data_IF_562536730781
#
_entry.id   IF_562536730781
#
_cell.length_a   1.000
_cell.length_b   1.000
_cell.length_c   1.000
_cell.angle_alpha   90.00
_cell.angle_beta   90.00
_cell.angle_gamma   90.00
#
_symmetry.space_group_name_H-M   'P 1'
#
loop_
_entity.id
_entity.type
_entity.pdbx_description
1 polymer ?
#
# COMPACT_ATOMS: atom_id res chain seq x y z
N UNK A 1 -15.82 18.80 16.32
CA UNK A 1 -15.42 18.43 15.21
C UNK A 1 -14.35 17.65 15.10
N UNK A 2 -13.72 16.36 15.00
CA UNK A 2 -12.36 15.85 15.10
C UNK A 2 -12.14 16.24 13.62
N UNK A 3 -10.80 17.09 13.61
CA UNK A 3 -10.16 17.59 12.72
C UNK A 3 -8.99 16.78 12.49
N UNK A 4 -9.46 15.43 11.34
CA UNK A 4 -8.90 14.50 11.12
C UNK A 4 -7.77 15.38 10.49
N UNK A 5 -6.44 14.84 10.66
CA UNK A 5 -5.48 15.17 9.58
C UNK A 5 -5.51 14.96 8.01
N UNK A 6 -5.00 15.84 7.03
CA UNK A 6 -5.69 15.88 5.52
C UNK A 6 -4.64 14.30 5.26
N UNK A 7 -5.22 13.34 4.85
CA UNK A 7 -4.90 12.07 4.28
C UNK A 7 -3.08 12.32 3.68
N UNK A 8 -2.10 11.59 4.26
CA UNK A 8 -0.93 11.36 3.48
C UNK A 8 -0.76 10.35 2.78
N UNK A 9 -1.15 9.17 2.94
CA UNK A 9 -1.27 7.75 2.19
C UNK A 9 -2.83 7.68 1.19
N UNK A 10 -2.86 7.55 0.39
CA UNK A 10 -3.70 6.37 -0.94
C UNK A 10 -4.03 5.48 -0.86
N UNK A 11 -4.97 4.80 0.07
CA UNK A 11 -4.91 3.53 -0.25
C UNK A 11 -6.10 2.62 -1.22
N UNK A 12 -6.16 2.62 -2.68
CA UNK A 12 -6.44 2.04 -3.43
C UNK A 12 -6.49 0.35 -4.02
N UNK A 13 -7.54 0.10 -4.53
CA UNK A 13 -8.16 -1.44 -4.73
C UNK A 13 -9.00 -1.35 -5.92
N UNK A 14 -8.63 -2.22 -6.95
CA UNK A 14 -9.35 -2.28 -8.00
C UNK A 14 -11.20 -2.75 -7.61
N UNK A 15 -11.22 -3.91 -6.43
CA UNK A 15 -12.66 -4.27 -6.17
C UNK A 15 -12.65 -3.83 -4.78
N UNK A 16 -13.87 -4.10 -4.24
CA UNK A 16 -14.18 -4.23 -2.40
C UNK A 16 -13.90 -5.53 -2.17
N UNK A 17 -13.73 -6.59 -2.98
CA UNK A 17 -13.62 -7.78 -2.80
C UNK A 17 -11.79 -7.89 -2.34
N UNK A 18 -11.21 -6.79 -2.55
CA UNK A 18 -9.87 -6.94 -2.31
C UNK A 18 -9.57 -6.00 -0.74
N UNK A 19 -10.49 -5.72 -0.42
CA UNK A 19 -10.37 -4.98 1.12
C UNK A 19 -10.23 -6.25 1.95
N UNK A 20 -11.07 -6.96 2.71
CA UNK A 20 -11.25 -7.44 3.80
C UNK A 20 -10.11 -8.49 3.85
N UNK A 21 -9.37 -9.35 2.60
CA UNK A 21 -8.74 -10.28 3.26
C UNK A 21 -7.04 -9.79 2.29
N UNK A 22 -7.24 -8.67 2.34
CA UNK A 22 -5.89 -7.83 1.41
C UNK A 22 -5.10 -6.62 2.37
N UNK A 23 -6.33 -5.66 1.66
CA UNK A 23 -6.24 -4.60 1.86
C UNK A 23 -6.46 -3.36 2.91
N UNK A 24 -6.93 -4.02 3.93
CA UNK A 24 -7.50 -3.25 5.49
C UNK A 24 -6.04 -3.92 6.01
N UNK A 25 -5.46 -4.97 5.60
CA UNK A 25 -3.76 -4.69 6.58
C UNK A 25 -3.04 -4.00 6.30
N UNK A 26 -2.74 -3.01 5.02
CA UNK A 26 -2.50 -1.85 4.94
C UNK A 26 -3.17 -0.57 5.70
N UNK A 27 -4.09 -0.44 5.91
CA UNK A 27 -4.70 0.37 6.65
C UNK A 27 -4.66 0.17 7.56
N UNK A 28 -4.58 -1.25 8.22
CA UNK A 28 -4.50 -1.54 9.96
C UNK A 28 -2.66 -1.15 10.35
N UNK A 29 -2.16 -1.04 9.34
CA UNK A 29 -0.55 -0.89 9.37
C UNK A 29 -0.52 0.98 9.49
N UNK A 30 -1.03 1.20 8.85
CA UNK A 30 -0.69 2.96 8.99
C UNK A 30 -1.70 2.73 9.81
N UNK A 31 -3.19 2.79 10.64
CA UNK A 31 -2.97 3.33 12.05
C UNK A 31 -2.53 2.90 12.82
N UNK A 32 -1.45 2.03 12.92
CA UNK A 32 -0.69 1.59 14.05
C UNK A 32 0.18 2.27 14.39
N UNK A 33 1.23 2.76 13.25
CA UNK A 33 2.17 3.72 12.73
C UNK A 33 1.61 5.64 13.02
N UNK A 34 0.10 5.73 13.23
CA UNK A 34 -0.14 6.99 13.22
C UNK A 34 -0.28 7.53 12.05
N UNK A 35 0.15 6.94 10.40
CA UNK A 35 -0.03 7.59 9.41
C UNK A 35 -1.44 7.53 9.12
N UNK A 36 -1.88 9.35 8.24
CA UNK A 36 -3.46 9.48 8.02
C UNK A 36 -3.34 8.65 6.93
N UNK A 37 -4.58 8.50 6.35
CA UNK A 37 -4.77 7.47 5.11
C UNK A 37 -6.21 8.02 4.61
N UNK A 38 -6.73 7.81 2.97
CA UNK A 38 -7.79 7.55 2.81
C UNK A 38 -8.01 6.43 1.74
N UNK A 39 -9.33 5.83 1.76
CA UNK A 39 -9.22 4.11 0.91
C UNK A 39 -10.06 4.46 0.09
N UNK A 40 -9.97 4.13 -1.16
CA UNK A 40 -10.43 4.17 -2.16
C UNK A 40 -10.55 3.26 -2.97
N UNK A 41 -12.11 2.66 -3.31
CA UNK A 41 -12.11 1.56 -4.36
C UNK A 41 -12.08 2.45 -6.24
N UNK A 42 -11.13 1.89 -6.57
CA UNK A 42 -10.33 2.65 -8.12
C UNK A 42 -10.23 2.08 -9.06
N UNK A 43 -11.19 0.71 -9.68
CA UNK A 43 -11.13 0.30 -10.64
C UNK A 43 -10.42 0.50 -12.39
N UNK A 44 -9.18 0.16 -12.70
CA UNK A 44 -8.36 0.45 -14.01
C UNK A 44 -9.49 0.04 -14.97
N UNK A 45 -10.19 -0.79 -14.90
CA UNK A 45 -11.08 -1.59 -16.07
C UNK A 45 -12.30 -0.83 -16.08
N UNK A 46 -12.81 -0.66 -15.12
CA UNK A 46 -14.14 -0.62 -15.02
C UNK A 46 -14.87 1.04 -14.60
N UNK A 47 -13.49 1.43 -13.77
CA UNK A 47 -13.74 2.84 -13.82
C UNK A 47 -12.55 3.82 -14.33
N UNK A 48 -12.25 3.98 -15.79
CA UNK A 48 -10.78 4.44 -16.06
C UNK A 48 -10.55 5.96 -15.85
N UNK A 49 -11.96 6.86 -16.00
CA UNK A 49 -11.98 8.36 -15.78
C UNK A 49 -11.83 8.39 -14.27
N UNK A 50 -12.29 7.61 -13.45
CA UNK A 50 -12.23 7.50 -12.15
C UNK A 50 -10.73 7.37 -11.84
N UNK A 51 -10.24 6.74 -12.49
CA UNK A 51 -8.40 5.90 -12.13
C UNK A 51 -7.63 8.01 -12.73
N UNK A 52 -8.21 7.92 -13.63
CA UNK A 52 -7.15 9.57 -14.24
C UNK A 52 -7.63 10.65 -13.24
N UNK A 53 -8.68 10.84 -13.31
CA UNK A 53 -9.21 11.70 -11.99
C UNK A 53 -8.51 11.86 -10.39
N UNK A 54 -8.54 10.63 -9.85
CA UNK A 54 -7.91 9.89 -8.73
C UNK A 54 -6.58 10.25 -8.88
N UNK A 55 -5.64 9.77 -10.29
CA UNK A 55 -4.25 9.90 -9.86
C UNK A 55 -3.74 11.51 -9.98
N UNK A 56 -4.13 11.64 -10.81
CA UNK A 56 -3.76 13.80 -11.22
C UNK A 56 -4.31 14.28 -9.90
N UNK A 57 -5.35 14.24 -9.05
CA UNK A 57 -5.38 14.94 -8.25
C UNK A 57 -5.09 14.24 -6.59
N UNK A 58 -4.35 13.44 -6.63
CA UNK A 58 -3.49 13.11 -5.61
C UNK A 58 -3.31 14.31 -4.75
N UNK A 59 -1.61 14.51 -5.65
CA UNK A 59 -1.20 16.06 -5.50
C UNK A 59 -1.58 17.05 -4.88
N UNK A 60 -2.60 17.40 -5.33
CA UNK A 60 -3.50 18.45 -4.84
C UNK A 60 -4.57 18.34 -3.30
N UNK A 61 -4.63 16.91 -2.98
CA UNK A 61 -5.13 16.50 -1.95
C UNK A 61 -4.13 16.70 -0.63
N UNK A 62 -3.22 16.21 -0.89
CA UNK A 62 -1.87 16.09 -0.06
C UNK A 62 -1.42 15.26 0.33
N UNK A 63 -1.70 13.91 -0.85
CA UNK A 63 -0.94 12.50 -0.79
C UNK A 63 0.37 12.86 -1.31
N UNK A 64 1.07 12.12 -0.63
CA UNK A 64 2.79 11.80 -0.56
C UNK A 64 2.80 10.13 -1.16
N UNK A 65 1.93 9.48 -0.57
CA UNK A 65 2.20 8.20 -1.04
C UNK A 65 0.81 7.56 -1.31
N UNK A 66 0.76 6.56 -2.68
CA UNK A 66 -0.10 5.38 -2.73
C UNK A 66 0.19 4.49 -2.97
N UNK A 67 -0.62 3.34 -2.11
CA UNK A 67 -0.48 2.28 -2.32
C UNK A 67 -1.69 1.66 -2.67
N UNK A 68 -1.45 0.52 -4.01
CA UNK A 68 -2.38 0.25 -4.81
C UNK A 68 -2.73 -1.50 -5.20
N UNK A 69 -3.71 -1.59 -4.58
CA UNK A 69 -3.86 -3.57 -4.54
C UNK A 69 -4.55 -3.55 -6.05
N UNK A 70 -3.90 -5.13 -6.32
CA UNK A 70 -4.69 -5.14 -7.52
C UNK A 70 -4.64 -6.72 -7.87
N UNK A 71 -5.60 -7.62 -8.32
CA UNK A 71 -5.68 -8.98 -8.78
C UNK A 71 -5.68 -9.18 -9.76
N UNK A 72 -5.42 -10.87 -10.61
CA UNK A 72 -5.09 -10.65 -11.65
C UNK A 72 -4.54 -10.29 -12.81
N UNK A 73 -5.01 -9.50 -14.39
CA UNK A 73 -4.75 -8.96 -14.51
C UNK A 73 -4.10 -7.38 -13.68
N UNK A 74 -3.42 -7.02 -13.24
CA UNK A 74 -3.14 -6.16 -12.33
C UNK A 74 -2.79 -4.64 -12.30
N UNK A 75 -3.45 -3.87 -13.38
CA UNK A 75 -3.26 -3.20 -13.69
C UNK A 75 -3.13 -1.81 -13.00
N UNK A 76 -3.67 -1.64 -12.15
CA UNK A 76 -4.27 -0.65 -11.37
C UNK A 76 -2.31 0.35 -11.15
N UNK A 77 -1.52 -0.44 -10.46
CA UNK A 77 -0.62 0.20 -9.91
C UNK A 77 0.38 0.76 -11.02
N UNK A 78 0.83 -0.09 -11.69
CA UNK A 78 1.39 0.07 -13.19
C UNK A 78 0.89 1.52 -14.01
N UNK A 79 -0.76 1.86 -14.22
CA UNK A 79 -1.80 2.75 -14.61
C UNK A 79 -1.41 4.13 -13.52
N UNK A 80 -1.67 3.60 -12.44
CA UNK A 80 -1.55 4.98 -11.56
C UNK A 80 0.03 5.26 -11.30
N UNK A 81 1.00 4.75 -11.64
CA UNK A 81 2.38 5.37 -11.39
C UNK A 81 2.41 5.80 -12.53
N UNK A 82 2.17 5.46 -14.04
CA UNK A 82 2.38 6.77 -15.31
C UNK A 82 1.74 7.91 -15.03
N UNK A 83 0.67 8.32 -14.15
CA UNK A 83 -0.02 9.52 -13.70
C UNK A 83 0.53 10.14 -13.14
N UNK A 84 1.48 9.62 -12.19
CA UNK A 84 2.01 10.79 -10.88
C UNK A 84 3.21 10.34 -10.85
N UNK A 85 3.95 11.89 -10.12
CA UNK A 85 5.25 11.59 -9.33
C UNK A 85 5.32 10.96 -8.00
N UNK A 86 4.33 10.64 -7.80
CA UNK A 86 3.85 10.19 -6.20
C UNK A 86 3.96 8.95 -6.39
N UNK A 87 5.29 8.45 -4.85
CA UNK A 87 5.63 6.83 -4.88
C UNK A 87 4.47 5.79 -5.22
N UNK A 88 4.00 4.81 -5.92
CA UNK A 88 3.31 4.10 -5.62
C UNK A 88 3.88 2.84 -5.42
N UNK A 89 3.44 2.21 -4.33
CA UNK A 89 3.65 0.60 -3.92
C UNK A 89 2.65 0.09 -4.26
N UNK A 90 2.63 -1.19 -5.45
CA UNK A 90 1.40 -1.91 -5.42
C UNK A 90 1.53 -3.46 -4.84
N UNK A 91 0.26 -4.06 -4.68
CA UNK A 91 0.02 -5.38 -3.32
C UNK A 91 -0.33 -6.40 -4.49
N UNK A 92 0.23 -7.36 -4.76
CA UNK A 92 -0.60 -7.96 -5.59
C UNK A 92 -1.72 -8.89 -4.64
N UNK A 93 -2.42 -8.85 -5.02
CA UNK A 93 -3.60 -9.60 -4.63
C UNK A 93 -3.91 -10.80 -4.79
N UNK A 94 -4.05 -12.02 -3.94
CA UNK A 94 -3.98 -13.32 -4.90
C UNK A 94 -5.31 -13.38 -5.36
N UNK A 95 -4.63 -14.29 -6.45
CA UNK A 95 -5.83 -14.65 -7.85
C UNK A 95 -6.21 -16.27 -7.31
N UNK A 96 -7.71 -16.43 -7.92
CA UNK A 96 -7.97 -18.20 -7.30
C UNK A 96 -7.36 -18.80 -8.88
N UNK A 97 -7.01 -18.11 -9.84
CA UNK A 97 -6.62 -19.40 -10.80
C UNK A 97 -5.29 -19.67 -10.97
N UNK A 98 -4.17 -18.60 -10.09
CA UNK A 98 -2.20 -18.76 -10.34
C UNK A 98 -1.77 -18.44 -8.96
N UNK A 99 -2.80 -18.26 -8.19
CA UNK A 99 -2.53 -18.03 -6.76
C UNK A 99 -1.81 -16.67 -6.48
N UNK A 100 -2.13 -15.48 -7.36
CA UNK A 100 -1.56 -14.15 -7.28
C UNK A 100 -0.23 -14.04 -7.98
N UNK A 101 0.68 -14.94 -8.33
CA UNK A 101 1.73 -14.93 -9.30
C UNK A 101 1.14 -13.92 -10.58
N UNK A 102 -0.32 -14.52 -10.97
CA UNK A 102 -0.31 -13.65 -11.97
C UNK A 102 -0.49 -11.98 -11.92
N UNK A 103 -1.04 -11.89 -10.73
CA UNK A 103 -1.04 -10.71 -9.39
C UNK A 103 0.07 -9.74 -9.40
N UNK A 104 1.77 -10.20 -9.04
CA UNK A 104 2.59 -10.45 -8.94
C UNK A 104 3.31 -10.32 -10.11
N UNK A 105 3.48 -10.94 -11.40
CA UNK A 105 4.03 -10.57 -12.78
C UNK A 105 3.54 -9.15 -13.59
N UNK A 106 2.16 -9.39 -13.26
CA UNK A 106 1.38 -7.98 -14.01
C UNK A 106 1.91 -6.53 -13.41
N UNK A 107 2.31 -6.49 -12.12
CA UNK A 107 2.66 -5.32 -11.26
C UNK A 107 4.49 -4.93 -11.29
N UNK A 108 5.03 -6.21 -11.39
CA UNK A 108 6.95 -6.53 -11.19
C UNK A 108 7.17 -5.26 -12.37
N UNK A 109 7.04 -6.26 -13.77
CA UNK A 109 7.75 -5.97 -14.21
C UNK A 109 7.34 -4.28 -15.32
N UNK A 110 7.48 -3.11 -14.64
CA UNK A 110 7.29 -2.18 -15.10
C UNK A 110 8.39 -1.77 -15.90
N UNK A 111 8.32 -1.03 -17.23
CA UNK A 111 9.19 -0.34 -17.70
C UNK A 111 10.23 0.30 -17.44
N UNK A 112 11.75 0.86 -18.04
CA UNK A 112 12.55 1.68 -17.38
C UNK A 112 11.85 3.35 -17.07
N UNK A 113 11.66 4.05 -16.16
CA UNK A 113 11.25 5.23 -16.77
C UNK A 113 9.52 5.40 -15.67
N UNK A 114 8.55 4.37 -15.01
CA UNK A 114 7.93 4.44 -14.52
C UNK A 114 7.78 3.38 -13.51
N UNK A 115 8.62 3.45 -12.22
CA UNK A 115 8.95 2.43 -11.24
C UNK A 115 7.57 2.03 -10.21
N UNK A 116 7.15 1.07 -10.12
CA UNK A 116 5.98 0.83 -9.10
C UNK A 116 6.91 -0.64 -7.96
N UNK A 117 6.55 0.13 -6.82
CA UNK A 117 7.50 -0.61 -5.31
C UNK A 117 6.97 -1.48 -5.44
N UNK A 118 7.09 -2.75 -5.98
CA UNK A 118 6.08 -3.87 -5.24
C UNK A 118 6.50 -4.68 -4.69
N UNK A 119 5.80 -5.05 -3.53
CA UNK A 119 5.58 -6.11 -2.34
C UNK A 119 5.44 -7.65 -2.50
N UNK A 120 5.26 -8.05 -1.25
CA UNK A 120 5.11 -9.50 -1.20
C UNK A 120 3.08 -9.66 -1.57
N UNK A 121 2.92 -11.09 -2.21
CA UNK A 121 1.22 -11.10 -2.66
C UNK A 121 0.77 -11.03 -1.45
N UNK A 122 -0.60 -10.54 -1.44
CA UNK A 122 -1.59 -11.15 -0.16
C UNK A 122 -1.22 -10.02 0.83
N UNK A 123 -1.72 -10.75 1.95
CA UNK A 123 -1.85 -10.18 3.81
C UNK A 123 -0.85 -9.65 3.58
N UNK A 124 0.69 -10.26 3.55
CA UNK A 124 2.02 -10.00 3.83
C UNK A 124 2.47 -8.40 3.10
N UNK A 125 2.07 -8.86 2.55
CA UNK A 125 2.51 -7.60 1.32
C UNK A 125 1.72 -6.33 1.51
N UNK A 126 0.61 -6.40 1.99
CA UNK A 126 -0.13 -5.20 2.44
C UNK A 126 -0.08 -4.42 3.73
N UNK A 127 0.61 -5.57 4.36
CA UNK A 127 1.67 -4.80 5.87
C UNK A 127 2.45 -3.85 5.27
N UNK A 128 3.34 -4.57 4.73
CA UNK A 128 5.13 -4.56 4.31
C UNK A 128 4.41 -3.19 2.71
N UNK A 129 3.79 -2.76 2.61
CA UNK A 129 3.30 -1.77 1.56
C UNK A 129 2.91 -0.56 2.91
N UNK A 130 1.97 -0.91 3.77
CA UNK A 130 2.00 0.25 4.96
C UNK A 130 3.31 0.28 5.93
N UNK A 131 3.69 -0.33 6.23
CA UNK A 131 5.57 -0.10 6.46
C UNK A 131 6.15 1.00 5.51
N UNK A 132 6.43 0.20 4.37
CA UNK A 132 7.10 1.11 3.58
C UNK A 132 6.44 2.28 2.99
N UNK A 133 5.17 2.70 2.87
CA UNK A 133 5.06 3.88 2.98
C UNK A 133 4.90 5.03 3.98
N UNK A 134 4.91 4.58 5.28
CA UNK A 134 5.16 4.96 6.64
C UNK A 134 7.05 4.99 6.19
N UNK A 135 7.58 4.67 5.88
CA UNK A 135 9.12 4.71 6.03
C UNK A 135 9.65 5.90 4.81
N UNK A 136 8.84 5.77 3.72
CA UNK A 136 9.47 6.90 3.00
C UNK A 136 8.67 8.52 3.89
N UNK A 137 8.05 8.38 4.45
CA UNK A 137 7.16 9.71 4.77
C UNK A 137 7.62 10.23 6.18
N UNK A 138 8.72 8.95 6.76
CA UNK A 138 9.37 9.18 8.00
C UNK A 138 10.39 10.04 7.87
N UNK A 139 10.77 10.13 6.69
CA UNK A 139 12.32 10.91 6.26
C UNK A 139 11.61 12.47 6.34
N UNK A 140 10.32 13.00 6.07
CA UNK A 140 9.61 14.32 6.60
C UNK A 140 8.83 13.96 7.97
N UNK A 141 8.48 13.75 8.26
CA UNK A 141 7.59 13.51 9.48
C UNK A 141 8.12 12.49 10.74
N UNK A 142 9.07 13.40 11.87
CA UNK A 142 9.50 12.51 12.99
C UNK A 142 9.07 11.73 13.90
N UNK A 143 7.07 11.93 13.97
CA UNK A 143 6.68 11.07 14.53
C UNK A 143 6.19 10.05 14.14
N UNK A 144 6.30 9.59 12.36
CA UNK A 144 6.06 8.29 11.94
C UNK A 144 7.62 7.65 11.66
N UNK A 145 8.42 8.40 12.03
CA UNK A 145 10.02 7.65 11.93
C UNK A 145 9.60 7.24 13.75
N UNK A 146 9.65 7.84 14.40
CA UNK A 146 9.45 6.80 15.97
C UNK A 146 8.50 6.29 16.18
N UNK A 147 7.55 6.34 15.74
CA UNK A 147 6.79 5.26 15.58
C UNK A 147 7.11 3.51 14.81
N UNK A 148 7.85 3.87 13.60
CA UNK A 148 8.34 2.75 13.10
C UNK A 148 9.94 2.41 14.26
N UNK A 149 10.13 3.23 14.68
CA UNK A 149 11.18 2.69 15.16
C UNK A 149 11.04 1.85 16.53
N UNK A 150 9.98 2.24 17.24
CA UNK A 150 9.03 1.57 18.27
C UNK A 150 8.33 0.07 17.62
N UNK A 151 7.70 0.34 16.62
CA UNK A 151 7.08 -0.93 15.63
C UNK A 151 8.29 -2.15 15.78
N UNK A 152 9.64 -1.80 15.29
CA UNK A 152 11.09 -2.46 15.00
C UNK A 152 11.45 -3.15 15.93
N UNK A 153 11.19 -2.27 17.13
CA UNK A 153 12.14 -2.69 18.40
C UNK A 153 11.13 -3.87 19.55
N UNK A 154 9.50 -3.61 19.30
CA UNK A 154 8.87 -4.55 19.54
C UNK A 154 9.10 -5.88 18.92
N UNK A 155 9.18 -6.12 17.69
CA UNK A 155 8.99 -6.83 16.83
C UNK A 155 10.41 -8.09 17.34
N UNK A 156 11.87 -7.39 17.48
CA UNK A 156 12.70 -7.51 17.88
C UNK A 156 12.87 -8.40 19.39
N UNK A 157 12.34 -7.75 19.70
CA UNK A 157 11.90 -7.76 21.11
C UNK A 157 10.88 -9.11 21.52
N UNK A 158 10.06 -9.35 20.88
CA UNK A 158 9.03 -10.58 20.86
C UNK A 158 10.14 -12.03 20.28
N UNK A 159 10.76 -11.92 19.30
CA UNK A 159 11.59 -12.81 18.73
C UNK A 159 12.56 -13.15 20.18
N UNK A 160 13.32 -12.25 20.27
CA UNK A 160 14.25 -12.40 21.57
C UNK A 160 13.60 -13.12 22.94
N UNK A 161 12.74 -12.75 23.34
CA UNK A 161 11.53 -13.05 24.57
C UNK A 161 10.98 -14.60 24.39
N UNK A 162 10.90 -15.13 23.00
CA UNK A 162 10.31 -16.59 22.43
C UNK A 162 11.29 -17.18 21.46
N UNK A 163 12.81 -17.32 21.97
CA UNK A 163 13.61 -18.08 21.28
C UNK A 163 13.38 -19.99 20.91
N UNK A 164 12.41 -20.41 21.72
CA UNK A 164 12.34 -21.55 21.64
C UNK A 164 10.95 -21.65 20.94
N UNK A 165 11.18 -22.35 19.65
CA UNK A 165 9.83 -23.02 18.52
C UNK A 165 9.04 -24.23 19.23
N UNK A 166 9.67 -24.56 20.26
CA UNK A 166 8.63 -25.73 20.58
C UNK A 166 7.33 -25.11 22.00
N UNK A 167 6.21 -25.61 21.61
CA UNK A 167 4.85 -25.55 22.33
C UNK A 167 5.42 -25.68 23.49
#
# INVERSE_FOLDING_TARGET
>A
MSTQSPPLVSVIMGSKSDWPDVMEHAAATLDLLGVPYEVKVVSAHRTPDLLVEHAKGTHSRGIEVIIAGAGGSAHLPGMVASMTTLPVIGVPVESKSLKGMDSLLSIVQMPAGIPVATVAIGKAGAKNAGLLAASILANKYPEIHKQLEKFRANQTQTVLDNPDPRP
#
